data_IF_878685810488
#
_entry.id   IF_878685810488
#
_cell.length_a   1.000
_cell.length_b   1.000
_cell.length_c   1.000
_cell.angle_alpha   90.00
_cell.angle_beta   90.00
_cell.angle_gamma   90.00
#
_symmetry.space_group_name_H-M   'P 1'
#
loop_
_entity.id
_entity.type
_entity.pdbx_description
1 polymer ?
#
# COMPACT_ATOMS: atom_id res chain seq x y z
N UNK A 1 14.91 -25.77 -30.85
CA UNK A 1 15.18 -25.59 -29.49
C UNK A 1 14.74 -24.55 -28.82
N UNK A 2 13.43 -23.79 -28.85
CA UNK A 2 13.36 -22.55 -27.99
C UNK A 2 12.97 -22.61 -26.79
N UNK A 3 13.88 -22.12 -25.85
CA UNK A 3 13.52 -22.41 -24.11
C UNK A 3 12.77 -20.90 -24.31
N UNK A 4 11.21 -21.29 -23.78
CA UNK A 4 10.55 -20.14 -23.48
C UNK A 4 10.66 -19.74 -22.12
N UNK A 5 11.20 -19.21 -21.48
CA UNK A 5 11.36 -19.29 -20.06
C UNK A 5 10.03 -18.47 -19.59
N UNK A 6 8.95 -18.97 -19.42
CA UNK A 6 7.64 -17.92 -18.53
C UNK A 6 8.61 -18.26 -17.12
N UNK A 7 8.44 -16.61 -17.18
CA UNK A 7 8.68 -16.32 -15.51
C UNK A 7 7.08 -15.57 -15.32
N UNK A 8 6.98 -17.23 -14.41
CA UNK A 8 6.02 -16.59 -13.32
C UNK A 8 6.26 -16.13 -12.52
N UNK A 9 6.39 -14.80 -12.33
CA UNK A 9 6.78 -13.74 -11.54
C UNK A 9 5.41 -14.08 -10.02
N UNK A 10 5.67 -14.47 -9.45
CA UNK A 10 4.72 -14.99 -8.38
C UNK A 10 4.73 -13.61 -7.55
N UNK A 11 3.23 -12.68 -6.78
CA UNK A 11 3.85 -12.06 -5.92
C UNK A 11 4.48 -12.27 -4.58
N UNK A 12 6.18 -11.76 -4.90
CA UNK A 12 7.22 -12.27 -4.07
C UNK A 12 6.73 -10.89 -2.78
N UNK A 13 6.81 -11.68 -1.58
CA UNK A 13 6.24 -10.29 -0.43
C UNK A 13 7.84 -9.78 -0.34
N UNK A 14 7.60 -8.39 -0.07
CA UNK A 14 8.72 -7.07 0.67
C UNK A 14 9.93 -8.03 1.48
N UNK A 15 9.24 -9.32 2.31
CA UNK A 15 10.27 -9.88 2.86
C UNK A 15 10.97 -10.80 2.04
N UNK A 16 10.73 -11.48 1.28
CA UNK A 16 11.36 -12.32 0.39
C UNK A 16 12.89 -11.36 -0.55
N UNK A 17 12.08 -10.23 -0.91
CA UNK A 17 13.01 -9.44 -1.63
C UNK A 17 14.02 -8.49 -1.31
N UNK A 18 13.87 -8.31 0.29
CA UNK A 18 14.79 -8.44 1.22
C UNK A 18 15.95 -9.67 1.33
N UNK A 19 15.66 -10.47 1.89
CA UNK A 19 15.81 -11.62 2.05
C UNK A 19 16.80 -11.95 0.50
N UNK A 20 16.44 -11.91 -0.44
CA UNK A 20 17.33 -11.99 -2.10
C UNK A 20 18.30 -11.34 -2.33
N UNK A 21 17.86 -9.63 -1.43
CA UNK A 21 18.80 -8.71 -1.42
C UNK A 21 20.19 -8.94 -0.56
N UNK A 22 19.64 -9.82 0.45
CA UNK A 22 20.67 -9.46 1.52
C UNK A 22 21.00 -8.96 2.48
N UNK A 23 19.90 -8.43 2.90
CA UNK A 23 19.38 -7.83 3.81
C UNK A 23 19.14 -8.13 5.37
N UNK A 24 20.34 -7.87 6.47
CA UNK A 24 19.93 -8.65 7.84
C UNK A 24 18.80 -8.88 8.59
N UNK A 25 18.29 -10.20 9.28
CA UNK A 25 17.32 -10.59 9.40
C UNK A 25 16.95 -9.44 10.68
N UNK A 26 17.58 -8.88 11.43
CA UNK A 26 16.79 -7.53 12.27
C UNK A 26 16.14 -6.93 11.82
N UNK A 27 17.10 -6.46 10.34
CA UNK A 27 16.33 -5.00 9.58
C UNK A 27 14.76 -5.68 8.95
N UNK A 28 14.77 -6.91 8.67
CA UNK A 28 14.00 -7.48 8.28
C UNK A 28 12.15 -7.59 8.95
N UNK A 29 12.85 -8.10 10.29
CA UNK A 29 11.62 -8.13 11.03
C UNK A 29 11.57 -6.54 11.47
N UNK A 30 12.40 -5.73 11.57
CA UNK A 30 12.19 -4.96 11.71
C UNK A 30 11.23 -4.01 10.91
N UNK A 31 11.12 -4.24 9.59
CA UNK A 31 10.90 -3.48 8.83
C UNK A 31 9.28 -4.36 8.70
N UNK A 32 9.26 -5.35 8.77
CA UNK A 32 7.49 -6.13 8.89
C UNK A 32 6.66 -5.35 10.15
N UNK A 33 7.12 -5.28 10.70
CA UNK A 33 6.72 -5.01 12.36
C UNK A 33 6.51 -3.10 12.25
N UNK A 34 7.41 -2.40 11.61
CA UNK A 34 6.90 -1.05 10.94
C UNK A 34 5.91 -0.99 9.99
N UNK A 35 5.63 -1.89 9.21
CA UNK A 35 5.18 -1.50 8.01
C UNK A 35 3.85 -1.96 8.55
N UNK A 36 3.44 -3.18 9.08
CA UNK A 36 2.15 -2.91 9.64
C UNK A 36 1.43 -2.02 10.64
N UNK A 37 2.37 -1.61 11.64
CA UNK A 37 2.57 -0.15 12.73
C UNK A 37 2.16 1.06 11.78
N UNK A 38 2.80 0.88 10.38
CA UNK A 38 2.43 2.41 9.42
C UNK A 38 0.83 2.33 8.71
N UNK A 39 0.60 0.98 8.09
CA UNK A 39 -0.67 0.93 7.36
C UNK A 39 -1.73 1.10 8.96
N UNK A 40 -1.59 0.34 9.71
CA UNK A 40 -2.80 1.01 11.19
C UNK A 40 -2.71 2.12 10.96
N UNK A 41 -1.75 3.10 11.48
CA UNK A 41 -1.42 4.35 11.47
C UNK A 41 -2.34 4.97 10.49
N UNK A 42 -2.63 4.49 8.70
CA UNK A 42 -2.66 5.71 8.02
C UNK A 42 -4.62 4.72 7.52
N UNK A 43 -4.85 3.93 8.84
CA UNK A 43 -5.95 3.54 9.30
C UNK A 43 -6.61 2.23 8.83
N UNK A 44 -5.40 1.45 8.15
CA UNK A 44 -5.62 -0.07 8.03
C UNK A 44 -6.19 -1.14 9.41
N UNK A 45 -7.28 -1.62 9.22
CA UNK A 45 -7.43 -3.08 10.19
C UNK A 45 -6.01 -3.96 10.61
N UNK A 46 -5.43 -3.14 10.59
CA UNK A 46 -3.90 -4.32 11.14
C UNK A 46 -3.41 -3.84 12.37
N UNK A 47 -2.39 -4.43 12.72
CA UNK A 47 -2.15 -4.94 14.54
C UNK A 47 -0.82 -3.62 14.76
N UNK A 48 -0.32 -2.51 15.65
CA UNK A 48 0.56 -1.97 16.04
C UNK A 48 1.80 -2.96 16.94
N UNK A 49 2.61 -2.83 16.05
CA UNK A 49 3.79 -4.08 16.36
C UNK A 49 5.13 -3.21 16.27
N UNK A 50 5.99 -2.84 17.90
CA UNK A 50 6.90 -2.31 18.39
C UNK A 50 7.46 -3.25 19.52
N UNK A 51 8.61 -4.17 19.21
CA UNK A 51 9.32 -4.62 20.13
C UNK A 51 10.18 -3.71 20.89
N UNK A 52 9.91 -2.79 22.06
CA UNK A 52 10.36 -1.72 22.65
C UNK A 52 11.90 -1.87 22.95
N UNK A 53 11.94 -2.94 23.53
CA UNK A 53 13.58 -3.53 23.90
C UNK A 53 14.30 -4.02 22.95
N UNK A 54 13.70 -3.94 21.74
CA UNK A 54 14.89 -4.65 20.67
C UNK A 54 15.29 -3.38 19.79
N UNK A 55 14.08 -2.54 19.91
CA UNK A 55 14.31 -1.18 18.68
C UNK A 55 15.45 -0.73 19.49
N UNK A 56 15.57 -0.66 21.06
CA UNK A 56 16.67 0.51 21.79
C UNK A 56 17.57 -0.35 21.37
N UNK A 57 17.77 -1.80 21.29
CA UNK A 57 19.47 -2.37 21.70
C UNK A 57 19.65 -2.75 20.35
N UNK A 58 19.34 -2.89 19.10
CA UNK A 58 19.64 -3.04 17.97
C UNK A 58 19.32 -2.36 17.05
N UNK A 59 19.75 -1.64 16.11
CA UNK A 59 20.06 -0.58 15.36
C UNK A 59 19.80 -0.99 13.95
N UNK A 60 19.88 -1.95 13.67
CA UNK A 60 19.16 -2.75 12.22
C UNK A 60 17.82 -2.79 12.52
N UNK A 61 17.14 -3.58 13.42
CA UNK A 61 15.92 -3.97 13.73
C UNK A 61 15.09 -2.15 14.11
N UNK A 62 15.79 -1.41 15.11
CA UNK A 62 14.89 0.04 14.97
C UNK A 62 15.38 0.26 13.06
N UNK A 63 16.26 0.83 12.58
CA UNK A 63 15.89 1.15 10.75
C UNK A 63 15.00 0.59 10.57
N UNK A 64 15.29 -0.74 10.11
CA UNK A 64 14.10 -1.17 9.57
C UNK A 64 12.51 -0.60 10.01
N UNK A 65 12.71 -0.67 10.85
CA UNK A 65 11.52 -0.51 11.74
C UNK A 65 10.44 0.98 11.23
N UNK A 66 11.77 2.00 11.67
CA UNK A 66 11.27 3.61 11.10
C UNK A 66 11.08 3.54 9.41
N UNK A 67 11.66 2.50 8.54
CA UNK A 67 11.85 2.80 6.99
C UNK A 67 10.69 1.93 6.83
N UNK A 68 9.89 0.55 7.50
CA UNK A 68 9.06 0.19 6.85
C UNK A 68 7.87 1.51 7.44
N UNK A 69 7.64 1.36 8.57
CA UNK A 69 6.71 2.31 8.89
C UNK A 69 5.95 3.48 8.12
N UNK A 70 7.36 4.28 8.04
CA UNK A 70 7.07 5.29 6.87
C UNK A 70 6.54 5.18 5.70
N UNK A 71 7.48 4.13 4.83
CA UNK A 71 6.97 3.47 3.30
C UNK A 71 5.53 3.13 3.27
N UNK A 72 5.04 2.39 4.21
CA UNK A 72 3.83 1.81 4.61
C UNK A 72 2.93 2.72 4.91
N UNK A 73 3.00 3.39 5.98
CA UNK A 73 1.65 4.06 6.05
C UNK A 73 1.59 5.51 4.58
N UNK A 74 2.78 6.10 4.35
CA UNK A 74 2.49 6.90 2.68
C UNK A 74 2.43 6.17 1.80
N UNK A 75 2.45 4.53 1.39
CA UNK A 75 2.15 4.22 0.42
C UNK A 75 0.29 3.66 0.66
N UNK A 76 -0.33 3.81 1.54
CA UNK A 76 -1.44 3.27 2.07
C UNK A 76 -2.34 4.64 1.75
N UNK A 77 -1.79 5.69 2.47
CA UNK A 77 -2.54 6.56 2.75
C UNK A 77 -2.21 7.56 1.05
N UNK A 78 -1.27 7.29 0.05
CA UNK A 78 -1.41 7.34 -1.06
C UNK A 78 -2.41 6.69 -2.20
N UNK A 79 -2.68 5.40 -1.85
CA UNK A 79 -3.72 4.18 -2.62
C UNK A 79 -4.61 5.21 -2.10
N UNK A 80 -5.59 5.20 -1.15
CA UNK A 80 -6.41 6.19 -0.30
C UNK A 80 -7.16 7.36 -1.00
N UNK A 81 -5.80 7.89 -1.42
CA UNK A 81 -5.81 8.99 -1.81
C UNK A 81 -6.11 8.83 -3.10
N UNK A 82 -5.43 8.15 -3.87
CA UNK A 82 -5.79 7.44 -5.24
C UNK A 82 -7.13 7.46 -5.59
N UNK A 83 -7.74 6.31 -4.40
CA UNK A 83 -9.24 6.16 -4.40
C UNK A 83 -10.13 6.52 -4.71
N UNK A 84 -10.27 7.71 -3.45
CA UNK A 84 -11.18 8.89 -3.29
C UNK A 84 -11.10 9.82 -4.44
N UNK A 85 -10.11 10.27 -5.22
CA UNK A 85 -9.89 11.41 -6.39
C UNK A 85 -10.71 10.17 -7.61
N UNK A 86 -10.51 9.25 -7.90
CA UNK A 86 -11.07 8.51 -8.77
C UNK A 86 -12.67 8.38 -8.19
N UNK A 87 -13.09 7.83 -7.38
CA UNK A 87 -14.62 8.25 -7.01
C UNK A 87 -15.20 9.75 -6.90
N UNK A 88 -14.22 10.37 -6.61
CA UNK A 88 -14.86 11.71 -6.95
C UNK A 88 -15.13 12.02 -8.46
N UNK A 89 -14.11 11.33 -9.47
CA UNK A 89 -14.75 11.73 -10.44
C UNK A 89 -15.66 10.62 -11.25
N UNK A 90 -15.83 9.64 -10.90
CA UNK A 90 -16.97 8.85 -11.39
C UNK A 90 -18.41 9.28 -10.99
N UNK A 91 -18.47 9.97 -9.86
CA UNK A 91 -19.65 10.59 -9.04
C UNK A 91 -20.14 11.89 -9.92
N UNK A 92 -18.98 12.34 -10.68
CA UNK A 92 -19.32 13.47 -11.00
C UNK A 92 -19.57 13.33 -12.73
N UNK A 93 -19.08 12.45 -13.89
CA UNK A 93 -19.47 11.66 -14.79
C UNK A 93 -21.10 11.22 -14.81
N UNK A 94 -20.84 10.63 -13.35
CA UNK A 94 -22.33 9.96 -13.36
C UNK A 94 -23.64 11.14 -13.34
N UNK A 95 -22.97 12.13 -12.52
CA UNK A 95 -24.05 13.81 -12.41
C UNK A 95 -24.20 14.08 -14.03
N UNK A 96 -23.47 14.15 -14.76
CA UNK A 96 -23.22 15.14 -15.80
C UNK A 96 -24.07 14.09 -17.03
N UNK A 97 -23.92 12.74 -16.82
CA UNK A 97 -24.72 11.43 -17.44
C UNK A 97 -26.38 12.02 -17.51
N UNK A 98 -26.46 11.96 -15.67
CA UNK A 98 -28.00 11.74 -15.71
C UNK A 98 -28.60 13.55 -15.85
N UNK A 99 -27.84 14.47 -15.73
CA UNK A 99 -28.46 15.68 -16.07
C UNK A 99 -28.75 15.57 -17.50
N UNK A 100 -27.71 15.29 -18.72
CA UNK A 100 -28.15 15.20 -20.17
C UNK A 100 -29.10 14.57 -20.12
N UNK A 101 -29.41 13.03 -19.62
CA UNK A 101 -30.86 12.47 -19.59
C UNK A 101 -32.01 13.12 -19.23
N UNK A 102 -32.08 13.90 -18.71
CA UNK A 102 -33.14 14.69 -18.08
C UNK A 102 -33.46 15.95 -18.80
N UNK A 103 -32.30 16.12 -19.36
CA UNK A 103 -32.51 17.76 -20.37
C UNK A 103 -33.13 17.15 -21.72
N UNK A 104 -32.57 16.07 -22.34
CA UNK A 104 -33.09 15.21 -23.46
C UNK A 104 -34.22 14.83 -23.13
N UNK A 105 -34.75 14.45 -22.18
CA UNK A 105 -36.57 14.36 -21.66
C UNK A 105 -37.16 15.34 -21.89
N UNK A 106 -37.15 16.20 -21.44
CA UNK A 106 -37.17 17.50 -21.11
C UNK A 106 -37.88 17.96 -22.17
N UNK A 107 -36.71 18.30 -23.34
CA UNK A 107 -36.71 18.66 -24.65
C UNK A 107 -37.67 17.72 -25.68
N UNK A 108 -38.04 16.40 -25.53
CA UNK A 108 -38.53 15.62 -26.26
C UNK A 108 -40.25 15.45 -25.82
N UNK A 109 -40.87 16.48 -24.62
CA UNK A 109 -42.23 16.52 -24.38
C UNK A 109 -42.40 17.50 -24.91
#
# INVERSE_FOLDING_TARGET
MGLVAILLGGCQSTREQMMAEGYPAPFIDGFEAGCSSGRQAAGALESFRKDVPRYLQHPQYAQGWDDGFRQCKEGLESAIELELRDNDKRDRDWRDHVDQAMAKAMRGS
#
